data_IF_471566762514
#
_entry.id   IF_471566762514
#
_cell.length_a   1.000
_cell.length_b   1.000
_cell.length_c   1.000
_cell.angle_alpha   90.00
_cell.angle_beta   90.00
_cell.angle_gamma   90.00
#
_symmetry.space_group_name_H-M   'P 1'
#
loop_
_entity.id
_entity.type
_entity.pdbx_description
1 polymer ?
#
# COMPACT_ATOMS: atom_id res chain seq x y z
N UNK A 1 5.41 21.64 8.35
CA UNK A 1 6.05 21.97 6.94
C UNK A 1 5.69 21.92 5.29
N UNK A 2 4.84 20.45 5.40
CA UNK A 2 4.21 20.48 4.35
C UNK A 2 2.97 21.28 3.43
N UNK A 3 2.08 21.98 4.97
CA UNK A 3 1.12 23.12 4.82
C UNK A 3 1.57 24.58 4.09
N UNK A 4 2.49 24.79 4.66
CA UNK A 4 3.01 26.07 4.39
C UNK A 4 3.53 26.29 3.41
N UNK A 5 4.36 24.72 2.88
CA UNK A 5 4.75 24.92 0.98
C UNK A 5 3.56 25.22 0.17
N UNK A 6 2.27 24.49 1.03
CA UNK A 6 0.64 24.00 0.04
C UNK A 6 0.58 25.17 -0.28
N UNK A 7 0.46 26.14 0.77
CA UNK A 7 -0.08 27.78 0.79
C UNK A 7 0.51 28.64 -0.22
N UNK A 8 2.28 28.92 0.13
CA UNK A 8 3.14 29.47 -0.54
C UNK A 8 2.50 28.95 -2.20
N UNK A 9 2.27 27.75 -2.76
CA UNK A 9 2.12 27.61 -4.30
C UNK A 9 0.85 27.41 -4.25
N UNK A 10 -0.15 27.76 -3.56
CA UNK A 10 -1.87 28.16 -3.62
C UNK A 10 -1.72 29.74 -4.09
N UNK A 11 -1.27 30.30 -3.55
CA UNK A 11 -0.35 32.18 -3.72
C UNK A 11 -0.27 32.05 -4.96
N UNK A 12 0.86 31.08 -5.21
CA UNK A 12 1.62 31.23 -7.19
C UNK A 12 0.65 30.94 -8.13
N UNK A 13 -0.68 30.39 -7.99
CA UNK A 13 -1.89 29.90 -8.44
C UNK A 13 -1.72 28.42 -8.70
N UNK A 14 -1.12 27.56 -8.30
CA UNK A 14 -1.01 26.27 -8.47
C UNK A 14 -2.05 25.25 -7.62
N UNK A 15 -2.94 24.45 -8.92
CA UNK A 15 -4.01 23.94 -8.28
C UNK A 15 -3.65 22.78 -7.08
N UNK A 16 -4.70 22.57 -6.29
CA UNK A 16 -4.16 21.54 -5.22
C UNK A 16 -4.15 19.89 -5.80
N UNK A 17 -4.72 19.63 -6.92
CA UNK A 17 -3.93 18.18 -7.52
C UNK A 17 -3.10 18.35 -8.29
N UNK A 18 -2.28 19.38 -8.48
CA UNK A 18 -0.75 19.23 -9.07
C UNK A 18 -0.06 19.26 -7.68
N UNK A 19 -0.37 20.21 -6.87
CA UNK A 19 0.72 20.23 -5.76
C UNK A 19 0.31 18.37 -4.56
N UNK A 20 -0.59 18.08 -5.32
CA UNK A 20 -1.04 16.00 -4.84
C UNK A 20 -0.01 15.31 -5.30
N UNK A 21 -0.86 15.58 -6.93
CA UNK A 21 0.65 15.03 -7.99
C UNK A 21 1.94 14.90 -7.98
N UNK A 22 2.26 16.19 -7.24
CA UNK A 22 4.05 16.57 -7.17
C UNK A 22 4.11 15.38 -6.25
N UNK A 23 3.56 15.97 -4.89
CA UNK A 23 4.03 15.03 -3.62
C UNK A 23 3.89 13.43 -3.85
N UNK A 24 2.81 13.02 -4.62
CA UNK A 24 2.81 11.86 -4.83
C UNK A 24 3.88 11.26 -5.85
N UNK A 25 4.47 11.89 -7.14
CA UNK A 25 6.00 11.88 -7.78
C UNK A 25 6.64 11.52 -7.41
N UNK A 26 7.07 12.57 -6.35
CA UNK A 26 8.59 12.73 -5.89
C UNK A 26 8.60 11.71 -4.43
N UNK A 27 7.50 11.12 -3.94
CA UNK A 27 8.13 9.89 -2.79
C UNK A 27 8.27 9.06 -3.90
N UNK A 28 7.47 8.77 -5.03
CA UNK A 28 6.94 7.48 -5.74
C UNK A 28 8.46 7.54 -6.56
N UNK A 29 9.04 8.13 -7.07
CA UNK A 29 10.29 8.10 -7.81
C UNK A 29 11.49 7.48 -6.13
N UNK A 30 11.51 7.91 -4.76
CA UNK A 30 12.30 7.68 -4.10
C UNK A 30 12.06 6.04 -3.38
N UNK A 31 10.96 5.81 -3.24
CA UNK A 31 10.38 4.84 -3.24
C UNK A 31 10.58 3.68 -4.37
N UNK A 32 10.40 3.94 -5.60
CA UNK A 32 10.85 2.98 -7.06
C UNK A 32 12.34 2.39 -6.80
N UNK A 33 12.94 3.14 -6.47
CA UNK A 33 14.74 3.11 -6.25
C UNK A 33 14.84 2.26 -5.26
N UNK A 34 14.26 2.73 -3.70
CA UNK A 34 14.38 1.78 -2.67
C UNK A 34 13.67 0.22 -3.30
N UNK A 35 12.31 0.00 -3.93
CA UNK A 35 12.26 -1.43 -4.33
C UNK A 35 12.64 -2.09 -4.98
N UNK A 36 13.39 -1.15 -5.85
CA UNK A 36 14.44 -2.24 -7.05
C UNK A 36 15.54 -2.53 -5.83
N UNK A 37 16.20 -1.68 -5.53
CA UNK A 37 17.71 -2.30 -4.63
C UNK A 37 17.17 -3.07 -3.34
N UNK A 38 15.97 -3.16 -2.76
CA UNK A 38 15.04 -4.64 -1.68
C UNK A 38 14.89 -5.71 -2.83
N UNK A 39 14.24 -5.48 -4.14
CA UNK A 39 14.01 -6.70 -4.87
C UNK A 39 15.72 -6.95 -5.53
N UNK A 40 16.23 -6.16 -5.67
CA UNK A 40 17.82 -6.87 -6.12
C UNK A 40 18.75 -7.48 -4.86
N UNK A 41 18.22 -7.18 -3.48
CA UNK A 41 19.14 -7.93 -2.33
C UNK A 41 18.28 -9.43 -1.84
N UNK A 42 16.56 -9.27 -2.33
CA UNK A 42 16.55 -10.64 -1.85
C UNK A 42 16.27 -11.71 -3.06
N UNK A 43 16.87 -11.05 -4.58
CA UNK A 43 16.97 -12.18 -5.47
C UNK A 43 18.18 -12.51 -6.34
N UNK A 44 19.45 -11.57 -6.19
CA UNK A 44 20.45 -11.76 -6.04
C UNK A 44 21.58 -12.53 -4.49
N UNK A 45 22.19 -13.00 -4.91
CA UNK A 45 23.03 -13.74 -3.63
C UNK A 45 24.07 -13.02 -3.39
N UNK A 46 23.54 -11.92 -3.27
CA UNK A 46 24.86 -10.28 -2.52
C UNK A 46 25.28 -10.33 -1.12
N UNK A 47 24.26 -11.03 -0.37
CA UNK A 47 24.81 -11.00 1.05
C UNK A 47 24.73 -12.35 1.61
N UNK A 48 23.90 -13.74 0.93
CA UNK A 48 23.84 -14.54 1.08
C UNK A 48 24.01 -16.09 0.55
N UNK A 49 24.81 -16.55 0.19
CA UNK A 49 24.98 -17.51 -0.60
C UNK A 49 24.38 -18.46 -1.89
N UNK A 50 22.98 -18.23 -1.10
CA UNK A 50 21.61 -18.55 -1.57
C UNK A 50 20.58 -17.35 -1.40
N UNK A 51 19.88 -17.31 -2.59
CA UNK A 51 18.93 -16.41 -3.16
C UNK A 51 17.45 -17.12 -1.99
N UNK A 52 17.51 -16.05 -1.76
CA UNK A 52 16.32 -16.33 -0.70
C UNK A 52 14.61 -16.78 -1.60
N UNK A 53 14.58 -16.62 -2.88
CA UNK A 53 13.86 -16.55 -3.93
C UNK A 53 14.64 -17.26 -5.16
N UNK A 54 14.86 -18.69 -5.27
CA UNK A 54 15.30 -18.79 -6.48
C UNK A 54 15.11 -18.80 -7.83
N UNK A 55 13.81 -19.38 -7.93
CA UNK A 55 12.72 -19.93 -8.57
C UNK A 55 11.75 -18.65 -9.55
N UNK A 56 11.33 -17.85 -8.42
CA UNK A 56 10.19 -17.06 -8.73
C UNK A 56 10.96 -15.71 -9.74
N UNK A 57 9.99 -15.19 -10.68
CA UNK A 57 10.89 -14.04 -11.64
C UNK A 57 10.97 -12.70 -11.27
N UNK A 58 12.12 -12.25 -11.07
CA UNK A 58 12.78 -11.00 -10.71
C UNK A 58 11.64 -10.03 -11.40
N UNK A 59 11.03 -10.12 -12.21
CA UNK A 59 10.02 -8.76 -13.03
C UNK A 59 8.55 -9.16 -11.98
N UNK A 60 7.97 -10.20 -11.94
CA UNK A 60 7.12 -10.25 -10.73
C UNK A 60 6.70 -9.51 -9.08
N UNK A 61 8.04 -9.87 -8.81
CA UNK A 61 8.36 -9.37 -7.17
C UNK A 61 8.85 -8.23 -7.27
N UNK A 62 9.52 -7.73 -8.52
CA UNK A 62 9.43 -6.45 -8.15
C UNK A 62 8.38 -5.28 -8.77
N UNK A 63 7.29 -5.46 -9.41
CA UNK A 63 6.10 -5.24 -9.70
C UNK A 63 4.78 -5.29 -8.59
N UNK A 64 5.53 -6.60 -7.89
CA UNK A 64 4.68 -6.68 -6.73
C UNK A 64 5.02 -5.34 -5.12
N UNK A 65 6.18 -5.12 -5.61
CA UNK A 65 6.85 -4.56 -4.61
C UNK A 65 6.94 -2.74 -5.02
N UNK A 66 6.79 -2.41 -6.29
CA UNK A 66 6.38 -1.09 -6.98
C UNK A 66 4.64 -0.75 -6.19
N UNK A 67 3.74 -2.31 -6.77
CA UNK A 67 2.30 -2.24 -5.89
C UNK A 67 2.49 -1.72 -4.88
N UNK A 68 3.65 -2.74 -3.96
CA UNK A 68 3.43 -1.63 -2.45
C UNK A 68 3.51 -0.29 -2.18
N UNK A 69 4.48 0.07 -3.20
CA UNK A 69 4.78 1.49 -2.81
C UNK A 69 3.93 2.14 -2.94
N UNK A 70 3.23 1.89 -4.39
CA UNK A 70 2.03 3.36 -4.10
C UNK A 70 1.15 2.80 -3.38
N UNK A 71 0.73 1.64 -3.05
CA UNK A 71 -0.49 1.65 -1.65
C UNK A 71 -0.02 2.43 -0.96
N UNK A 72 1.25 1.77 -0.07
CA UNK A 72 2.15 3.11 1.14
C UNK A 72 1.89 4.30 0.98
N UNK A 73 2.57 5.01 0.30
CA UNK A 73 2.33 6.21 -0.61
C UNK A 73 1.14 7.16 -0.42
N UNK A 74 0.02 6.51 -0.87
CA UNK A 74 -1.32 7.05 -1.05
C UNK A 74 -2.02 6.70 0.40
N UNK A 75 -0.96 5.59 0.88
CA UNK A 75 -1.76 5.60 2.81
C UNK A 75 -1.31 6.68 3.58
N UNK A 76 -0.12 7.30 3.36
CA UNK A 76 0.62 8.29 4.40
C UNK A 76 0.31 9.07 3.68
N UNK A 77 -0.27 9.46 2.22
CA UNK A 77 -0.62 10.79 2.11
C UNK A 77 -2.57 11.24 2.53
N UNK A 78 -2.93 9.90 2.33
CA UNK A 78 -4.54 10.00 3.52
C UNK A 78 -4.04 10.05 5.06
N UNK A 79 -2.98 9.92 5.84
CA UNK A 79 -2.85 10.08 7.16
C UNK A 79 -2.36 11.54 7.01
N UNK A 80 -1.78 12.16 6.15
CA UNK A 80 -1.58 13.69 6.18
C UNK A 80 -2.55 14.70 6.17
N UNK A 81 -3.55 14.06 5.65
CA UNK A 81 -4.34 15.24 4.61
C UNK A 81 -5.73 14.97 6.46
N UNK A 82 -5.66 14.29 7.26
CA UNK A 82 -6.49 14.01 8.19
C UNK A 82 -5.53 14.73 9.48
N UNK A 83 -4.22 15.21 9.79
CA UNK A 83 -3.37 15.69 10.94
C UNK A 83 -3.18 16.82 10.39
N UNK A 84 -3.42 17.92 11.66
CA UNK A 84 -3.01 19.41 11.80
C UNK A 84 -1.82 19.61 11.81
N UNK A 85 -1.47 18.81 12.52
CA UNK A 85 -0.20 18.95 13.11
C UNK A 85 1.34 17.83 12.39
N UNK A 86 2.53 18.89 11.98
CA UNK A 86 3.19 17.93 11.34
C UNK A 86 4.24 16.89 12.04
N UNK A 87 4.34 17.41 13.25
CA UNK A 87 4.75 16.26 14.82
C UNK A 87 4.18 15.70 14.88
N UNK A 88 2.60 15.42 15.31
CA UNK A 88 1.37 14.62 15.67
C UNK A 88 1.25 13.74 14.28
N UNK A 89 1.99 14.08 12.95
CA UNK A 89 1.00 13.21 12.02
C UNK A 89 2.27 12.25 11.88
N UNK A 90 3.53 12.64 11.96
CA UNK A 90 4.72 11.94 12.24
C UNK A 90 4.37 10.72 13.19
N UNK A 91 4.48 11.10 14.43
CA UNK A 91 3.93 10.36 15.23
C UNK A 91 2.66 9.35 15.55
N UNK A 92 1.74 9.89 14.72
CA UNK A 92 0.84 9.22 14.71
C UNK A 92 0.81 8.00 13.42
N UNK A 93 1.42 8.25 12.49
CA UNK A 93 2.10 7.57 11.37
C UNK A 93 2.79 6.23 11.77
N UNK A 94 3.88 6.86 12.97
CA UNK A 94 4.77 5.61 13.11
C UNK A 94 4.40 5.04 13.98
N UNK A 95 3.36 4.94 15.29
CA UNK A 95 2.51 4.70 15.54
C UNK A 95 1.76 3.47 15.24
N UNK A 96 0.87 3.84 14.36
CA UNK A 96 -0.05 3.01 13.02
C UNK A 96 1.16 2.14 12.19
N UNK A 97 1.81 2.43 11.91
CA UNK A 97 2.96 1.34 11.37
C UNK A 97 3.54 0.30 12.27
N UNK A 98 3.45 0.78 13.34
CA UNK A 98 3.91 -0.50 14.31
C UNK A 98 2.94 -1.00 14.61
N UNK A 99 1.84 -0.64 15.24
CA UNK A 99 0.50 -1.64 15.27
C UNK A 99 0.10 -2.33 14.34
N UNK A 100 0.12 -1.85 13.16
CA UNK A 100 0.15 -2.97 11.51
C UNK A 100 1.18 -3.87 11.71
N UNK A 101 2.67 -3.76 11.79
CA UNK A 101 3.46 -4.57 11.72
C UNK A 101 3.34 -5.90 12.65
N UNK A 102 2.38 -5.63 13.67
CA UNK A 102 2.10 -6.72 14.88
C UNK A 102 0.70 -7.38 14.69
N UNK A 103 -0.31 -6.98 13.50
CA UNK A 103 -1.39 -7.68 13.50
C UNK A 103 -0.97 -9.19 13.13
N UNK A 104 -0.60 -9.05 11.91
CA UNK A 104 0.06 -10.47 11.02
C UNK A 104 0.48 -11.23 12.18
N UNK A 105 1.43 -11.03 12.42
CA UNK A 105 2.58 -12.17 13.38
C UNK A 105 1.94 -12.42 14.72
N UNK A 106 0.70 -11.97 15.31
CA UNK A 106 -0.01 -12.18 16.69
C UNK A 106 -0.94 -12.34 16.67
N UNK A 107 -1.82 -12.19 15.19
CA UNK A 107 -3.55 -12.58 15.33
C UNK A 107 -3.78 -13.32 14.03
N UNK A 108 -2.62 -13.46 12.68
CA UNK A 108 -3.09 -14.10 11.47
C UNK A 108 -2.13 -15.32 11.54
N UNK A 109 -1.20 -15.11 11.65
CA UNK A 109 0.24 -15.81 10.83
C UNK A 109 0.88 -16.53 12.47
N UNK A 110 0.40 -16.55 13.54
CA UNK A 110 1.33 -17.17 14.96
C UNK A 110 2.33 -18.16 14.41
N UNK A 111 3.63 -18.53 14.56
CA UNK A 111 4.63 -19.15 14.45
C UNK A 111 3.91 -20.45 15.55
N UNK A 112 3.54 -21.64 14.67
CA UNK A 112 3.85 -22.84 15.42
C UNK A 112 2.44 -23.36 14.77
N UNK A 113 1.28 -22.54 14.72
CA UNK A 113 -0.29 -22.59 14.62
C UNK A 113 -0.82 -23.21 12.98
N UNK A 114 -1.71 -23.98 12.70
CA UNK A 114 -2.46 -24.54 11.60
C UNK A 114 -3.30 -23.26 11.40
N UNK A 115 -3.50 -22.19 11.80
CA UNK A 115 -4.07 -20.54 11.60
C UNK A 115 -4.08 -20.43 10.06
N UNK A 116 -3.06 -20.32 9.43
CA UNK A 116 -2.76 -20.34 8.26
C UNK A 116 -4.66 -20.80 7.28
N UNK A 117 -4.93 -22.07 7.68
CA UNK A 117 -5.45 -23.15 6.93
C UNK A 117 -7.01 -22.09 7.55
N UNK A 118 -7.26 -22.05 9.02
CA UNK A 118 -8.22 -21.45 9.22
C UNK A 118 -8.84 -20.53 8.83
N UNK A 119 -8.20 -19.64 8.49
CA UNK A 119 -8.37 -18.49 8.33
C UNK A 119 -9.34 -17.98 7.18
N UNK A 120 -10.70 -17.57 7.09
CA UNK A 120 -11.73 -17.33 5.85
C UNK A 120 -10.66 -16.76 4.68
N UNK A 121 -11.25 -16.76 3.84
CA UNK A 121 -10.47 -15.70 2.29
C UNK A 121 -11.06 -14.09 2.50
N UNK A 122 -11.96 -13.98 2.76
CA UNK A 122 -12.56 -12.53 3.45
C UNK A 122 -11.67 -11.83 4.76
N UNK A 123 -11.33 -12.88 5.62
CA UNK A 123 -10.67 -12.02 7.21
C UNK A 123 -9.32 -11.62 5.78
N UNK A 124 -8.46 -12.38 5.37
CA UNK A 124 -7.20 -12.33 4.56
C UNK A 124 -7.60 -11.21 3.80
N UNK A 125 -8.57 -10.61 2.81
CA UNK A 125 -8.39 -9.69 2.59
C UNK A 125 -9.24 -8.24 2.75
N UNK A 126 -9.99 -8.50 4.28
CA UNK A 126 -10.24 -7.17 5.05
C UNK A 126 -8.65 -6.98 5.52
N UNK A 127 -7.85 -7.93 6.39
CA UNK A 127 -6.86 -7.27 6.41
C UNK A 127 -5.74 -7.22 6.05
N UNK A 128 -5.62 -6.98 4.44
CA UNK A 128 -4.83 -5.93 3.51
C UNK A 128 -5.39 -4.79 3.65
N UNK A 129 -6.23 -4.38 3.92
CA UNK A 129 -6.63 -2.97 3.98
C UNK A 129 -5.50 -2.20 4.62
N UNK A 130 -4.33 -3.02 5.04
CA UNK A 130 -3.36 -1.94 5.47
C UNK A 130 -2.13 -2.29 4.87
N UNK A 131 -1.13 -1.51 4.63
CA UNK A 131 0.19 -1.73 4.03
C UNK A 131 0.75 -2.68 4.05
N UNK A 132 1.08 -2.47 5.06
CA UNK A 132 1.94 -3.50 5.94
C UNK A 132 1.33 -4.91 6.05
N UNK A 133 -0.01 -5.16 5.96
CA UNK A 133 -0.39 -6.91 5.90
C UNK A 133 -0.46 -7.34 4.60
N UNK A 134 -0.83 -5.96 3.74
CA UNK A 134 -0.76 -6.63 2.20
C UNK A 134 0.36 -7.12 1.87
N UNK A 135 1.69 -6.42 1.92
CA UNK A 135 3.21 -7.10 1.05
C UNK A 135 3.50 -8.27 2.45
N UNK A 136 2.76 -8.37 3.64
CA UNK A 136 3.20 -9.44 4.62
C UNK A 136 2.43 -10.76 3.75
N UNK A 137 1.13 -10.57 3.45
CA UNK A 137 0.14 -11.99 2.81
C UNK A 137 0.92 -11.79 1.47
N UNK A 138 1.19 -11.01 0.25
CA UNK A 138 1.94 -11.21 -0.89
C UNK A 138 3.43 -12.13 -0.68
N UNK A 139 4.80 -11.64 0.45
CA UNK A 139 5.16 -12.54 0.55
C UNK A 139 5.13 -13.94 0.97
N UNK A 140 4.24 -13.88 1.96
CA UNK A 140 3.87 -15.45 2.15
C UNK A 140 3.31 -15.91 1.07
N UNK A 141 2.64 -15.75 0.08
CA UNK A 141 2.15 -16.76 -1.04
C UNK A 141 3.19 -16.79 -1.90
N UNK A 142 4.29 -15.85 -2.25
CA UNK A 142 5.13 -16.04 -2.99
C UNK A 142 6.11 -17.04 -1.97
N UNK A 143 6.60 -17.07 -1.09
CA UNK A 143 7.38 -18.09 -0.47
C UNK A 143 6.67 -19.33 -0.43
N UNK A 144 5.28 -19.53 -0.42
CA UNK A 144 4.24 -20.84 -0.76
C UNK A 144 4.70 -21.35 -1.76
N UNK A 145 4.58 -20.46 -3.18
CA UNK A 145 4.71 -20.81 -4.75
C UNK A 145 6.31 -21.49 -4.54
N UNK A 146 6.84 -20.38 -4.08
CA UNK A 146 8.40 -21.27 -3.79
C UNK A 146 8.76 -22.78 -3.26
N UNK A 147 7.92 -22.97 -2.30
CA UNK A 147 8.18 -24.26 -1.64
C UNK A 147 7.43 -25.74 -2.62
N UNK A 148 6.44 -25.24 -2.80
CA UNK A 148 5.14 -26.18 -3.68
C UNK A 148 5.00 -25.97 -5.10
N UNK A 149 5.49 -24.99 -5.49
CA UNK A 149 5.29 -24.89 -7.31
C UNK A 149 6.33 -24.33 -7.84
N UNK A 150 7.66 -24.59 -7.28
CA UNK A 150 8.83 -24.45 -8.40
C UNK A 150 9.15 -22.82 -8.74
N UNK A 151 8.36 -22.05 -7.69
CA UNK A 151 8.49 -20.41 -7.76
C UNK A 151 7.55 -19.73 -8.77
N UNK A 152 6.99 -18.30 -8.02
CA UNK A 152 6.02 -17.84 -8.35
C UNK A 152 6.57 -17.15 -9.95
N UNK A 153 5.39 -17.71 -11.30
CA UNK A 153 5.62 -16.67 -12.57
C UNK A 153 4.61 -16.00 -13.10
N UNK A 154 4.37 -15.17 -13.70
CA UNK A 154 3.26 -14.52 -14.31
C UNK A 154 2.29 -15.49 -14.72
N UNK A 155 2.56 -16.43 -15.56
CA UNK A 155 1.11 -17.62 -16.09
C UNK A 155 0.50 -18.31 -14.76
N UNK A 156 1.32 -18.20 -13.62
CA UNK A 156 0.55 -19.19 -12.36
C UNK A 156 0.13 -18.02 -11.08
N UNK A 157 -0.02 -17.04 -11.28
CA UNK A 157 -0.64 -15.94 -10.78
C UNK A 157 -2.55 -16.33 -9.71
N UNK A 158 -2.63 -17.18 -10.80
CA UNK A 158 -4.38 -17.72 -10.29
C UNK A 158 -4.13 -18.62 -9.98
N UNK A 159 -2.75 -19.61 -9.53
CA UNK A 159 -2.83 -20.47 -8.77
C UNK A 159 -2.83 -20.44 -7.33
N UNK A 160 -3.34 -20.86 -6.13
CA UNK A 160 -3.02 -21.09 -5.07
C UNK A 160 -1.68 -21.16 -4.72
N UNK A 161 -1.48 -20.74 -3.79
CA UNK A 161 0.23 -20.49 -3.31
C UNK A 161 0.72 -21.95 -2.21
N UNK A 162 -0.38 -22.65 -2.32
CA UNK A 162 -0.28 -24.04 -1.30
C UNK A 162 -1.76 -25.05 -1.79
N UNK A 163 -1.88 -26.08 -1.82
CA UNK A 163 -2.60 -26.99 -2.55
C UNK A 163 -4.11 -26.57 -1.35
N UNK A 164 -3.75 -26.31 0.08
CA UNK A 164 -5.01 -26.35 0.88
C UNK A 164 -5.13 -24.81 0.95
N UNK A 165 -4.65 -23.66 0.42
CA UNK A 165 -4.64 -22.55 0.46
C UNK A 165 -6.00 -21.88 -0.41
N UNK A 166 -6.58 -20.90 0.08
CA UNK A 166 -7.73 -20.78 -0.46
C UNK A 166 -7.50 -19.25 -1.48
N UNK A 167 -6.20 -18.43 -0.83
CA UNK A 167 -6.31 -17.28 -1.16
C UNK A 167 -4.86 -17.61 -2.35
N UNK A 168 -4.93 -16.79 -3.85
CA UNK A 168 -3.85 -16.51 -4.92
C UNK A 168 -3.17 -15.45 -5.19
N UNK A 169 -2.07 -14.97 -5.36
CA UNK A 169 -1.35 -14.03 -5.74
C UNK A 169 -2.22 -12.77 -6.67
N UNK A 170 -2.87 -13.26 -7.48
CA UNK A 170 -3.77 -12.72 -7.96
C UNK A 170 -4.95 -11.98 -7.20
N UNK A 171 -5.49 -12.90 -6.67
CA UNK A 171 -6.46 -11.95 -5.25
C UNK A 171 -5.99 -10.46 -4.48
N UNK A 172 -4.39 -10.97 -4.26
CA UNK A 172 -4.14 -9.90 -3.40
C UNK A 172 -3.53 -8.27 -4.75
N UNK A 173 -3.27 -8.92 -5.55
CA UNK A 173 -2.83 -8.09 -6.72
C UNK A 173 -4.50 -6.69 -6.82
N UNK A 174 -5.62 -7.63 -7.25
CA UNK A 174 -6.62 -7.01 -7.46
C UNK A 174 -7.18 -6.07 -6.26
N UNK A 175 -7.30 -6.80 -4.61
CA UNK A 175 -7.23 -6.18 -3.60
C UNK A 175 -6.94 -4.81 -3.16
N UNK A 176 -5.34 -4.91 -3.44
CA UNK A 176 -4.59 -3.34 -3.55
C UNK A 176 -5.25 -3.00 -4.45
N UNK A 177 -5.10 -3.22 -5.89
CA UNK A 177 -5.28 -2.13 -6.63
C UNK A 177 -6.61 -1.24 -6.19
N UNK A 178 -7.90 -2.54 -5.44
CA UNK A 178 -9.01 -1.43 -5.16
C UNK A 178 -8.62 -0.71 -4.38
N UNK A 179 -8.01 -1.11 -3.03
CA UNK A 179 -7.65 -0.57 -2.39
C UNK A 179 -7.05 1.31 -2.32
N UNK A 180 -6.15 1.20 -3.89
CA UNK A 180 -5.43 2.00 -3.66
C UNK A 180 -6.28 3.19 -4.48
N UNK A 181 -7.24 2.92 -5.12
CA UNK A 181 -8.01 3.85 -5.93
C UNK A 181 -9.16 4.13 -4.79
N UNK A 182 -9.69 3.50 -3.29
CA UNK A 182 -10.36 3.73 -2.60
C UNK A 182 -9.58 4.58 -1.80
N UNK A 183 -8.44 4.91 -1.84
CA UNK A 183 -7.37 5.67 -0.90
C UNK A 183 -6.52 6.94 -1.54
N UNK A 184 -6.89 6.99 -2.86
CA UNK A 184 -6.92 7.61 -3.62
C UNK A 184 -8.40 8.92 -4.09
N UNK A 185 -9.44 8.58 -4.02
CA UNK A 185 -10.60 8.93 -3.63
C UNK A 185 -10.89 9.62 -2.35
N UNK A 186 -10.54 8.91 -1.44
CA UNK A 186 -10.47 9.20 0.13
C UNK A 186 -9.64 10.84 0.58
N UNK A 187 -8.29 10.93 -0.52
CA UNK A 187 -7.34 12.01 -0.78
C UNK A 187 -8.44 12.91 -1.27
N UNK A 188 -8.43 12.82 -2.52
CA UNK A 188 -9.25 13.65 -3.25
C UNK A 188 -10.39 14.48 -2.70
N UNK A 189 -11.06 13.29 -1.93
CA UNK A 189 -12.81 13.58 -1.39
C UNK A 189 -12.18 14.65 0.24
N UNK A 190 -11.29 14.28 1.23
CA UNK A 190 -10.97 15.19 1.95
C UNK A 190 -10.19 16.30 1.79
N UNK A 191 -9.26 16.67 0.88
CA UNK A 191 -8.98 17.76 -0.01
C UNK A 191 -10.29 18.99 -0.01
N UNK A 192 -11.03 18.12 -0.79
CA UNK A 192 -12.57 18.96 -0.89
C UNK A 192 -13.28 19.32 -0.09
N UNK A 193 -13.59 18.54 1.02
CA UNK A 193 -14.57 18.99 2.39
C UNK A 193 -13.91 19.65 3.53
N UNK A 194 -12.51 19.40 3.92
CA UNK A 194 -11.90 19.78 4.77
C UNK A 194 -10.75 20.86 4.17
N UNK A 195 -10.90 22.22 3.46
CA UNK A 195 -9.86 22.51 3.59
C UNK A 195 -9.52 23.77 4.35
N UNK A 196 -8.16 23.26 5.17
CA UNK A 196 -8.08 23.32 6.62
C UNK A 196 -7.85 24.74 6.84
N UNK A 197 -7.67 25.84 6.16
CA UNK A 197 -7.30 26.84 6.57
C UNK A 197 -7.84 28.12 5.68
N UNK A 198 -8.21 28.07 3.85
CA UNK A 198 -8.92 29.44 3.19
C UNK A 198 -9.39 28.77 2.68
N UNK A 199 -10.54 27.75 1.93
CA UNK A 199 -11.55 27.37 1.03
C UNK A 199 -12.74 27.79 2.24
N UNK A 200 -13.97 27.99 1.25
CA UNK A 200 -15.15 27.87 2.00
C UNK A 200 -15.08 26.32 1.60
N UNK A 201 -15.63 25.26 2.62
CA UNK A 201 -15.70 23.83 2.65
C UNK A 201 -16.77 23.72 1.72
N UNK A 202 -16.22 23.30 0.86
CA UNK A 202 -17.59 22.21 -0.04
C UNK A 202 -18.32 21.12 0.84
N UNK A 203 -19.66 21.63 0.28
CA UNK A 203 -20.27 20.34 1.23
C UNK A 203 -20.48 18.97 1.06
N UNK A 204 -20.82 18.09 2.34
CA UNK A 204 -19.75 16.98 1.73
C UNK A 204 -20.48 15.82 0.62
N UNK A 205 -21.90 16.39 0.44
CA UNK A 205 -22.64 15.99 -0.96
C UNK A 205 -22.52 16.69 -1.78
N UNK A 206 -20.90 17.42 -2.59
CA UNK A 206 -21.15 18.21 -3.39
C UNK A 206 -20.99 17.53 -4.90
N UNK A 207 -20.59 16.18 -5.05
CA UNK A 207 -20.97 14.98 -6.22
C UNK A 207 -21.77 14.94 -6.62
N UNK A 208 -22.87 15.46 -5.67
CA UNK A 208 -24.16 15.03 -6.16
C UNK A 208 -25.47 16.11 -6.23
N UNK A 209 -24.75 17.41 -6.52
CA UNK A 209 -25.57 18.28 -6.86
C UNK A 209 -25.33 18.52 -8.00
N UNK A 210 -26.05 17.81 -8.66
CA UNK A 210 -26.63 18.36 -10.17
C UNK A 210 -27.03 20.20 -10.44
N UNK A 211 -25.46 21.31 -10.74
CA UNK A 211 -26.00 22.05 -10.74
C UNK A 211 -27.44 22.96 -11.41
N UNK A 212 -28.78 22.44 -10.88
CA UNK A 212 -29.97 23.23 -10.86
C UNK A 212 -29.73 25.22 -11.20
N UNK A 213 -29.38 25.32 -12.78
CA UNK A 213 -29.71 26.29 -13.32
C UNK A 213 -31.14 27.02 -12.44
#
# INVERSE_FOLDING_TARGET
MAIFNEELLRICGVSDAVYWASMFLSSMLVMSLVTLLLTSMVKLPIFCALAVLPHSDFSLVLAMMLLYSVYSNLFCLLVSCVVKTPVFAVFATVCLWMLTYELPLFFMDVPGSVAYSDLTLNQKLLSSVFPNVAIHWIFRIVSLHEEYSGGSRWNNLHLPGSPYGNVTLLHMVVVVSVYCLIYALFVWYLDNVWPWQYGIPKEPLFCFKVTGR
#
